data_IF_925101956690
#
_entry.id   IF_925101956690
#
_cell.length_a   1.000
_cell.length_b   1.000
_cell.length_c   1.000
_cell.angle_alpha   90.00
_cell.angle_beta   90.00
_cell.angle_gamma   90.00
#
_symmetry.space_group_name_H-M   'P 1'
#
loop_
_entity.id
_entity.type
_entity.pdbx_description
1 polymer ?
#
# COMPACT_ATOMS: atom_id res chain seq x y z
N UNK A 1 -24.53 -1.79 1.79
CA UNK A 1 -23.60 -2.86 1.00
C UNK A 1 -24.09 -2.12 -0.23
N UNK A 2 -22.47 -2.48 -1.40
CA UNK A 2 -22.83 -2.02 -2.74
C UNK A 2 -23.67 -3.28 -3.09
N UNK A 3 -24.52 -2.65 -4.24
CA UNK A 3 -25.72 -3.19 -4.97
C UNK A 3 -24.98 -4.46 -5.75
N UNK A 4 -23.59 -4.60 -6.03
CA UNK A 4 -23.04 -5.80 -6.36
C UNK A 4 -22.75 -7.02 -5.87
N UNK A 5 -22.92 -6.86 -4.12
CA UNK A 5 -22.83 -7.43 -2.91
C UNK A 5 -21.19 -8.09 -2.78
N UNK A 6 -20.04 -7.37 -3.65
CA UNK A 6 -18.39 -7.50 -3.41
C UNK A 6 -17.46 -6.81 -2.73
N UNK A 7 -17.35 -7.30 -1.93
CA UNK A 7 -16.33 -7.00 -0.47
C UNK A 7 -15.62 -5.65 -0.57
N UNK A 8 -15.51 -4.80 0.12
CA UNK A 8 -14.38 -3.70 -0.10
C UNK A 8 -12.76 -3.82 0.42
N UNK A 9 -12.83 -4.91 1.16
CA UNK A 9 -11.60 -5.37 1.82
C UNK A 9 -11.81 -7.16 1.50
N UNK A 10 -10.68 -7.39 1.40
CA UNK A 10 -10.01 -8.87 0.94
C UNK A 10 -9.18 -9.16 1.81
N UNK A 11 -9.19 -10.23 2.80
CA UNK A 11 -8.10 -10.78 3.84
C UNK A 11 -7.61 -12.14 3.20
N UNK A 12 -6.48 -12.66 2.71
CA UNK A 12 -6.11 -13.62 2.14
C UNK A 12 -4.94 -13.80 3.36
N UNK A 13 -4.58 -15.26 3.09
CA UNK A 13 -3.64 -15.90 3.59
C UNK A 13 -4.28 -15.33 5.86
N UNK A 14 -5.13 -15.39 6.04
CA UNK A 14 -5.66 -14.40 7.32
C UNK A 14 -4.53 -15.50 9.05
N UNK A 15 -4.25 -16.66 8.59
CA UNK A 15 -3.45 -17.31 9.63
C UNK A 15 -1.83 -17.48 9.13
N UNK A 16 -1.51 -16.67 8.27
CA UNK A 16 -0.04 -16.55 7.96
C UNK A 16 0.82 -16.60 9.70
N UNK A 17 1.68 -17.29 9.48
CA UNK A 17 2.59 -17.33 11.08
C UNK A 17 4.07 -16.82 11.18
N UNK A 18 4.19 -16.07 9.80
CA UNK A 18 5.04 -15.06 9.89
C UNK A 18 4.91 -13.66 10.41
N UNK A 19 5.66 -12.80 11.05
CA UNK A 19 5.48 -11.78 11.83
C UNK A 19 5.09 -11.00 10.52
N UNK A 20 5.06 -11.31 9.11
CA UNK A 20 4.77 -9.97 8.72
C UNK A 20 3.21 -9.68 8.49
N UNK A 21 3.04 -8.49 8.59
CA UNK A 21 1.22 -8.24 7.52
C UNK A 21 1.71 -7.30 6.50
N UNK A 22 0.69 -7.62 5.01
CA UNK A 22 1.00 -7.05 4.19
C UNK A 22 -0.24 -6.51 3.88
N UNK A 23 -0.21 -4.82 3.73
CA UNK A 23 -1.01 -3.98 3.17
C UNK A 23 -1.22 -3.81 1.85
N UNK A 24 -1.93 -3.72 1.35
CA UNK A 24 -1.92 -2.91 -0.06
C UNK A 24 -3.33 -1.94 -0.62
N UNK A 25 -3.46 -0.61 -0.09
CA UNK A 25 -4.41 0.04 -0.35
C UNK A 25 -5.05 0.67 -1.60
N UNK A 26 -4.15 -0.06 -2.84
CA UNK A 26 -4.09 0.96 -4.29
C UNK A 26 -4.88 -0.94 -4.55
N UNK A 27 -5.20 -1.67 -4.24
CA UNK A 27 -4.89 -2.77 -4.85
C UNK A 27 -5.66 -3.31 -6.08
N UNK A 28 -6.38 -2.45 -5.96
CA UNK A 28 -7.49 -2.60 -7.03
C UNK A 28 -8.50 -1.32 -7.61
N UNK A 29 -8.08 -1.45 -9.55
CA UNK A 29 -9.31 -0.54 -10.08
C UNK A 29 -10.61 -0.72 -9.87
N UNK A 30 -10.81 -1.27 -9.75
CA UNK A 30 -12.26 -1.80 -9.95
C UNK A 30 -13.05 -0.38 -9.23
N UNK A 31 -14.05 0.19 -9.84
CA UNK A 31 -15.31 1.10 -9.66
C UNK A 31 -16.60 0.28 -9.75
N UNK A 32 -17.18 0.54 -8.15
CA UNK A 32 -18.64 0.11 -8.00
C UNK A 32 -19.31 0.42 -8.72
N UNK A 33 -20.73 -0.26 -9.38
CA UNK A 33 -21.26 -0.15 -9.97
C UNK A 33 -22.45 1.10 -10.30
N UNK A 34 -22.52 1.73 -8.98
CA UNK A 34 -23.10 2.70 -8.37
C UNK A 34 -22.57 4.11 -9.25
N UNK A 35 -21.17 3.80 -9.81
CA UNK A 35 -20.35 5.05 -9.89
C UNK A 35 -20.10 4.43 -11.16
N UNK A 36 -20.89 4.09 -12.38
CA UNK A 36 -20.63 3.57 -13.57
C UNK A 36 -18.63 3.51 -14.08
N UNK A 37 -18.32 5.13 -15.22
CA UNK A 37 -17.08 5.63 -15.58
C UNK A 37 -16.46 6.56 -14.77
N UNK A 38 -17.54 6.75 -13.75
CA UNK A 38 -17.25 8.14 -13.22
C UNK A 38 -16.31 9.28 -14.09
N UNK A 39 -16.97 9.25 -15.73
CA UNK A 39 -16.81 10.31 -16.28
C UNK A 39 -15.22 10.26 -17.04
N UNK A 40 -14.62 8.87 -16.51
CA UNK A 40 -13.19 8.62 -16.86
C UNK A 40 -13.28 7.85 -18.04
N UNK A 41 -12.43 8.09 -19.18
CA UNK A 41 -12.33 6.83 -20.32
C UNK A 41 -11.49 5.90 -19.91
N UNK A 42 -11.58 4.68 -20.82
CA UNK A 42 -11.14 3.42 -20.58
C UNK A 42 -9.65 3.41 -19.85
N UNK A 43 -8.95 4.42 -20.52
CA UNK A 43 -7.42 4.29 -20.64
C UNK A 43 -7.60 4.89 -19.17
N UNK A 44 -7.86 6.08 -18.60
CA UNK A 44 -7.67 6.71 -17.39
C UNK A 44 -8.24 5.25 -16.32
N UNK A 45 -9.47 4.86 -16.61
CA UNK A 45 -9.82 3.72 -15.23
C UNK A 45 -8.51 2.50 -15.31
N UNK A 46 -7.72 2.22 -16.46
CA UNK A 46 -6.90 1.12 -16.46
C UNK A 46 -4.93 2.11 -15.87
N UNK A 47 -5.22 3.06 -15.93
CA UNK A 47 -3.98 3.71 -15.37
C UNK A 47 -3.84 3.77 -13.91
N UNK A 48 -2.50 4.32 -13.54
CA UNK A 48 -1.88 4.62 -12.34
C UNK A 48 -2.62 5.54 -11.39
N UNK A 49 -3.21 5.93 -12.34
CA UNK A 49 -4.61 7.10 -11.14
C UNK A 49 -5.71 6.26 -10.42
N UNK A 50 -6.19 5.04 -11.07
CA UNK A 50 -6.76 4.34 -10.45
C UNK A 50 -6.66 3.74 -9.31
N UNK A 51 -5.34 3.25 -9.77
CA UNK A 51 -5.10 2.22 -8.59
C UNK A 51 -2.98 1.95 -8.69
N UNK A 52 -2.55 0.90 -8.13
CA UNK A 52 -1.27 0.66 -8.14
C UNK A 52 -0.76 -0.44 -9.11
N UNK A 53 -0.40 -0.52 -10.40
CA UNK A 53 -0.66 -1.75 -11.24
C UNK A 53 1.09 -2.37 -10.88
N UNK A 54 0.62 -3.85 -10.70
CA UNK A 54 1.43 -4.49 -10.02
C UNK A 54 1.40 -4.84 -8.69
N UNK A 55 1.48 -3.90 -7.63
CA UNK A 55 1.77 -3.99 -6.49
C UNK A 55 0.93 -5.40 -5.64
N UNK A 56 -0.73 -5.37 -5.93
CA UNK A 56 -0.98 -6.76 -5.80
C UNK A 56 -0.25 -8.14 -5.75
N UNK A 57 0.11 -8.44 -7.24
CA UNK A 57 0.64 -9.43 -7.74
C UNK A 57 2.04 -9.43 -6.76
N UNK A 58 2.89 -8.12 -6.40
CA UNK A 58 4.10 -8.67 -5.58
C UNK A 58 3.61 -8.65 -4.26
N UNK A 59 2.19 -8.16 -3.68
CA UNK A 59 1.71 -8.57 -2.35
C UNK A 59 1.59 -9.94 -2.31
N UNK A 60 0.09 -10.76 -3.10
CA UNK A 60 -0.13 -11.84 -3.93
C UNK A 60 1.11 -13.17 -3.27
N UNK A 61 2.34 -12.79 -3.80
CA UNK A 61 3.70 -13.55 -4.20
C UNK A 61 4.18 -12.95 -2.46
N UNK A 62 4.84 -12.13 -2.02
CA UNK A 62 4.60 -11.79 -0.73
C UNK A 62 4.30 -12.68 0.21
N UNK A 63 3.19 -12.52 0.20
CA UNK A 63 2.14 -13.23 1.22
C UNK A 63 2.48 -14.80 1.22
N UNK A 64 2.71 -15.52 0.20
CA UNK A 64 3.13 -16.91 0.00
C UNK A 64 4.35 -16.82 0.38
N UNK A 65 5.43 -15.88 0.11
CA UNK A 65 6.73 -16.36 0.40
C UNK A 65 7.28 -16.56 1.84
N UNK A 66 6.60 -15.29 2.43
CA UNK A 66 6.30 -14.97 3.72
C UNK A 66 5.63 -15.97 4.38
N UNK A 67 4.32 -16.96 4.30
CA UNK A 67 3.65 -16.95 4.93
C UNK A 67 2.83 -16.19 5.91
N UNK A 68 2.53 -14.94 5.24
CA UNK A 68 2.01 -13.71 5.69
C UNK A 68 0.74 -13.55 5.53
N UNK A 69 -0.31 -13.16 6.37
CA UNK A 69 -1.20 -12.52 5.99
C UNK A 69 -1.27 -10.89 5.18
N UNK A 70 -2.44 -10.87 4.34
CA UNK A 70 -2.34 -9.58 3.14
C UNK A 70 -3.76 -9.08 3.61
N UNK A 71 -4.08 -7.65 3.49
CA UNK A 71 -4.94 -7.08 3.47
C UNK A 71 -5.04 -5.92 2.47
N UNK A 72 -6.55 -6.15 1.43
CA UNK A 72 -6.25 -5.36 0.25
C UNK A 72 -7.70 -4.58 -0.15
N UNK A 73 -7.30 -3.63 -0.29
CA UNK A 73 -8.16 -2.85 -0.76
C UNK A 73 -9.02 -3.53 -2.07
N UNK A 74 -10.50 -3.49 -2.44
CA UNK A 74 -11.04 -4.28 -3.82
C UNK A 74 -11.22 -3.09 -4.39
N UNK A 75 -11.40 -1.34 -4.15
CA UNK A 75 -12.22 -0.26 -4.31
C UNK A 75 -10.87 0.01 -5.07
N UNK A 76 -11.08 1.00 -6.30
CA UNK A 76 -10.28 2.48 -6.89
C UNK A 76 -10.05 3.61 -6.00
N UNK A 77 -8.66 3.84 -5.70
CA UNK A 77 -8.82 4.52 -5.06
C UNK A 77 -9.16 6.53 -5.23
N UNK A 78 -9.85 6.01 -6.97
CA UNK A 78 -10.66 7.18 -7.08
C UNK A 78 -11.77 7.26 -6.66
N UNK A 79 -12.31 6.34 -6.12
CA UNK A 79 -13.81 6.36 -5.45
C UNK A 79 -13.30 7.03 -4.28
N UNK A 80 -12.66 6.14 -3.18
CA UNK A 80 -11.73 6.71 -2.06
C UNK A 80 -10.56 5.96 -1.54
N UNK A 81 -9.88 7.21 -1.61
CA UNK A 81 -8.31 7.10 -1.23
C UNK A 81 -8.01 6.64 0.23
N UNK A 82 -8.13 4.95 0.57
CA UNK A 82 -7.46 4.52 1.69
C UNK A 82 -6.75 4.64 2.50
N UNK A 83 -6.12 5.37 1.79
CA UNK A 83 -4.39 5.84 1.96
C UNK A 83 -4.03 7.35 2.44
N UNK A 84 -5.45 8.08 2.66
CA UNK A 84 -5.95 8.96 3.32
C UNK A 84 -7.06 9.41 4.51
N UNK A 85 -6.36 10.82 5.30
CA UNK A 85 -7.30 10.77 6.24
C UNK A 85 -8.60 11.41 5.97
N UNK A 86 -9.83 10.84 6.58
CA UNK A 86 -10.71 11.32 6.70
C UNK A 86 -11.28 12.57 6.43
N UNK A 87 -10.75 14.04 6.85
CA UNK A 87 -10.27 15.34 6.41
C UNK A 87 -9.64 15.88 5.60
N UNK A 88 -8.50 14.49 4.59
CA UNK A 88 -7.36 14.83 3.80
C UNK A 88 -8.76 15.43 2.14
N UNK A 89 -7.95 16.57 1.89
CA UNK A 89 -8.56 17.43 0.74
C UNK A 89 -8.69 16.19 -0.83
N UNK A 90 -7.92 15.26 -0.61
CA UNK A 90 -7.35 14.13 -1.34
C UNK A 90 -7.83 12.83 -0.96
N UNK A 91 -9.09 13.03 -0.18
CA UNK A 91 -9.51 11.43 0.60
C UNK A 91 -10.81 10.83 -1.19
N UNK A 92 -10.84 11.85 -1.69
CA UNK A 92 -11.18 11.76 -2.84
C UNK A 92 -10.97 12.80 -3.69
N UNK A 93 -10.50 12.01 -4.71
CA UNK A 93 -9.71 13.22 -5.64
C UNK A 93 -10.57 13.61 -6.73
N UNK A 94 -10.66 14.84 -6.72
CA UNK A 94 -11.28 15.51 -7.86
C UNK A 94 -10.25 15.79 -9.28
N UNK A 95 -9.10 16.15 -9.18
CA UNK A 95 -7.32 15.90 -10.15
C UNK A 95 -6.84 14.90 -9.42
N UNK A 96 -6.51 14.09 -10.45
CA UNK A 96 -5.07 13.29 -10.25
C UNK A 96 -4.57 13.88 -11.44
N UNK A 97 -3.08 14.00 -11.43
CA UNK A 97 -2.20 14.57 -12.29
C UNK A 97 -2.88 15.84 -13.49
N UNK A 98 -3.27 15.01 -14.59
CA UNK A 98 -3.91 16.08 -15.65
C UNK A 98 -5.57 15.67 -15.96
N UNK A 99 -6.28 14.72 -15.16
CA UNK A 99 -6.77 13.94 -15.64
C UNK A 99 -7.86 14.50 -14.30
N UNK A 100 -9.07 15.07 -14.66
CA UNK A 100 -10.30 15.63 -13.64
C UNK A 100 -11.35 13.93 -13.40
N UNK A 101 -11.61 14.18 -12.21
CA UNK A 101 -12.84 12.89 -12.16
C UNK A 101 -13.87 13.43 -12.02
N UNK A 102 -14.88 14.02 -12.82
CA UNK A 102 -15.96 14.46 -12.89
C UNK A 102 -16.85 14.54 -11.74
N UNK A 103 -16.57 13.07 -11.86
CA UNK A 103 -18.06 12.45 -11.03
C UNK A 103 -17.66 12.78 -9.50
N UNK A 104 -16.60 13.02 -8.80
CA UNK A 104 -15.97 13.71 -7.69
C UNK A 104 -16.06 14.84 -7.69
N UNK A 105 -16.30 15.84 -8.32
CA UNK A 105 -16.48 17.29 -8.13
C UNK A 105 -18.32 17.51 -7.34
N UNK A 106 -18.32 18.33 -6.38
CA UNK A 106 -19.31 18.84 -5.79
C UNK A 106 -20.00 17.74 -4.86
N UNK A 107 -19.07 16.39 -4.56
CA UNK A 107 -19.85 15.68 -3.80
C UNK A 107 -20.77 15.95 -2.59
N UNK A 108 -22.08 15.55 -2.13
CA UNK A 108 -22.47 16.00 -0.86
C UNK A 108 -21.98 15.13 0.13
N UNK A 109 -22.34 16.03 1.17
CA UNK A 109 -21.81 15.25 2.44
C UNK A 109 -22.39 13.82 2.81
N UNK A 110 -23.58 13.38 2.43
CA UNK A 110 -24.22 12.28 2.41
C UNK A 110 -23.47 10.71 1.21
N UNK A 111 -22.87 11.73 0.26
CA UNK A 111 -22.27 10.55 -0.95
C UNK A 111 -20.49 10.21 0.06
N UNK A 112 -20.15 11.26 0.46
CA UNK A 112 -18.79 11.31 1.11
C UNK A 112 -18.80 10.46 2.03
N UNK A 113 -19.96 10.58 3.18
CA UNK A 113 -20.22 9.60 4.16
C UNK A 113 -20.15 8.11 3.76
N UNK A 114 -20.80 7.79 2.53
CA UNK A 114 -21.29 6.10 2.16
C UNK A 114 -19.87 5.70 2.06
N UNK A 115 -18.85 6.38 0.72
CA UNK A 115 -17.99 5.74 0.53
C UNK A 115 -16.65 5.42 2.21
N UNK A 116 -16.83 6.42 3.00
CA UNK A 116 -16.13 6.20 4.16
C UNK A 116 -16.74 4.93 4.73
N UNK A 117 -18.27 5.12 5.15
CA UNK A 117 -18.54 4.19 5.68
C UNK A 117 -18.43 2.53 4.72
N UNK A 118 -18.81 2.69 3.89
CA UNK A 118 -18.63 1.44 3.26
C UNK A 118 -17.05 0.82 2.19
N UNK A 119 -16.62 1.74 2.31
CA UNK A 119 -15.11 1.49 1.69
C UNK A 119 -14.40 1.63 2.91
N UNK A 120 -13.19 2.66 3.22
CA UNK A 120 -12.31 3.48 3.74
C UNK A 120 -12.23 2.60 4.98
N UNK A 121 -13.82 2.70 6.05
CA UNK A 121 -13.63 2.17 7.03
C UNK A 121 -13.43 0.77 7.77
N UNK A 122 -14.52 -0.04 6.57
CA UNK A 122 -14.37 -1.45 6.56
C UNK A 122 -12.52 -2.19 6.41
N UNK A 123 -12.31 -0.89 5.17
CA UNK A 123 -10.83 -1.46 4.89
C UNK A 123 -9.76 -1.61 6.21
N UNK A 124 -9.77 0.13 6.91
CA UNK A 124 -9.14 -0.12 7.98
C UNK A 124 -9.31 -0.89 9.36
N UNK A 125 -10.69 -1.56 9.71
CA UNK A 125 -11.29 -2.47 10.33
C UNK A 125 -10.55 -3.80 10.49
N UNK A 126 -10.32 -4.04 9.30
CA UNK A 126 -9.67 -4.84 8.51
C UNK A 126 -8.40 -5.66 9.26
N UNK A 127 -7.50 -4.16 9.16
CA UNK A 127 -6.04 -4.15 9.47
C UNK A 127 -6.17 -3.86 11.28
N UNK A 128 -6.83 -3.17 11.54
CA UNK A 128 -7.00 -3.61 12.90
C UNK A 128 -7.29 -4.47 13.63
N UNK A 129 -8.79 -5.59 12.91
CA UNK A 129 -8.71 -6.78 13.65
C UNK A 129 -7.96 -7.65 13.55
N UNK A 130 -7.29 -7.58 12.35
CA UNK A 130 -5.89 -8.52 12.76
C UNK A 130 -4.85 -8.19 13.20
N UNK A 131 -4.51 -7.16 13.44
CA UNK A 131 -3.38 -6.90 13.81
C UNK A 131 -3.17 -6.73 15.59
N UNK A 132 -4.86 -6.34 16.33
CA UNK A 132 -5.38 -6.94 17.60
C UNK A 132 -4.96 -8.43 17.86
N UNK A 133 -5.80 -9.02 16.87
CA UNK A 133 -5.79 -10.77 17.06
C UNK A 133 -4.42 -11.48 17.24
N UNK A 134 -3.26 -10.87 16.40
CA UNK A 134 -1.98 -10.98 16.54
C UNK A 134 -1.45 -10.37 17.73
N UNK A 135 -1.62 -8.95 18.46
CA UNK A 135 -1.42 -8.57 19.62
C UNK A 135 -1.26 -9.31 20.57
N UNK A 136 -2.54 -10.11 20.90
CA UNK A 136 -3.72 -10.63 21.63
C UNK A 136 -3.29 -12.01 21.97
N UNK A 137 -2.59 -12.66 20.80
CA UNK A 137 -1.68 -13.79 20.90
C UNK A 137 -0.35 -13.98 21.04
N UNK A 138 0.40 -12.61 21.36
CA UNK A 138 1.93 -12.71 21.71
C UNK A 138 2.55 -12.50 20.84
N UNK A 139 1.83 -12.50 19.23
CA UNK A 139 2.41 -12.73 17.84
C UNK A 139 3.53 -11.59 17.42
N UNK A 140 4.94 -11.14 17.15
CA UNK A 140 5.62 -10.52 16.86
C UNK A 140 4.77 -9.69 15.70
N UNK A 141 4.61 -8.92 15.01
CA UNK A 141 4.07 -8.00 13.78
C UNK A 141 4.87 -6.87 13.28
N UNK A 142 5.58 -7.14 12.11
CA UNK A 142 6.14 -6.45 11.45
C UNK A 142 5.05 -5.49 10.06
N UNK A 143 4.48 -4.29 9.84
CA UNK A 143 3.66 -3.91 8.74
C UNK A 143 4.23 -3.47 7.47
N UNK A 144 4.03 -4.31 6.05
CA UNK A 144 4.75 -4.01 5.13
C UNK A 144 3.28 -3.18 4.54
N UNK A 145 3.22 -1.69 3.98
CA UNK A 145 2.60 -1.36 3.03
C UNK A 145 3.17 -1.31 1.80
N UNK A 146 2.26 -1.97 1.00
CA UNK A 146 3.08 -2.26 -0.54
C UNK A 146 2.49 -1.43 -1.93
N UNK A 147 3.50 -0.72 -1.88
CA UNK A 147 2.62 0.05 -3.42
C UNK A 147 3.43 -0.11 -4.61
N UNK A 148 3.24 0.53 -5.68
CA UNK A 148 3.79 0.97 -7.14
C UNK A 148 3.74 2.59 -7.74
N UNK A 149 4.91 3.39 -8.24
CA UNK A 149 4.49 4.65 -8.72
C UNK A 149 4.92 3.99 -10.25
N UNK A 150 4.67 5.33 -11.15
CA UNK A 150 4.72 5.35 -12.78
C UNK A 150 6.24 6.08 -12.78
N UNK A 151 6.51 5.55 -13.66
CA UNK A 151 8.14 6.05 -14.33
C UNK A 151 8.33 7.81 -14.27
N UNK A 152 7.32 8.29 -15.02
CA UNK A 152 7.47 9.67 -14.98
C UNK A 152 6.34 10.22 -14.66
N UNK A 153 6.41 11.48 -13.53
CA UNK A 153 5.42 12.41 -13.29
C UNK A 153 5.63 13.33 -13.39
N UNK A 154 4.63 13.86 -14.42
CA UNK A 154 5.05 15.66 -15.05
C UNK A 154 6.11 15.82 -15.49
N UNK A 155 6.21 15.16 -16.37
CA UNK A 155 7.40 14.89 -17.34
C UNK A 155 8.89 14.84 -16.91
N UNK A 156 8.81 14.10 -15.49
CA UNK A 156 10.02 14.47 -14.40
C UNK A 156 10.12 12.48 -14.52
N UNK A 157 11.38 12.14 -15.03
CA UNK A 157 11.93 10.82 -14.26
C UNK A 157 12.59 10.26 -13.23
N UNK A 158 11.76 9.09 -13.05
CA UNK A 158 11.79 9.00 -11.14
C UNK A 158 12.95 7.62 -11.13
N UNK A 159 14.66 7.89 -10.91
CA UNK A 159 15.14 7.03 -11.33
C UNK A 159 15.42 5.73 -10.69
N UNK A 160 14.68 5.61 -9.67
CA UNK A 160 14.68 4.78 -8.95
C UNK A 160 13.96 3.79 -8.89
N UNK A 161 14.11 2.43 -9.30
CA UNK A 161 12.94 1.32 -9.06
C UNK A 161 12.38 0.94 -7.76
N UNK A 162 13.02 0.89 -6.88
CA UNK A 162 12.49 1.06 -5.33
C UNK A 162 12.69 2.62 -4.45
N UNK A 163 11.65 2.49 -3.72
CA UNK A 163 11.58 3.90 -2.81
C UNK A 163 11.00 2.85 -1.34
N UNK A 164 11.58 3.65 -0.35
CA UNK A 164 11.26 2.88 0.69
C UNK A 164 11.05 4.49 2.08
N UNK A 165 9.39 4.36 2.27
CA UNK A 165 8.75 5.42 3.09
C UNK A 165 9.00 4.90 4.26
N UNK A 166 9.06 5.59 5.62
CA UNK A 166 9.16 5.41 7.03
C UNK A 166 8.23 6.63 7.31
N UNK A 167 7.61 5.90 8.50
CA UNK A 167 7.31 6.68 9.47
C UNK A 167 7.58 8.08 10.27
N UNK A 168 7.56 8.24 11.93
CA UNK A 168 8.39 8.62 12.90
C UNK A 168 9.65 7.75 13.56
N UNK A 169 8.76 6.06 13.11
CA UNK A 169 9.96 5.20 13.52
C UNK A 169 10.78 4.78 11.63
N UNK A 170 11.86 5.35 12.04
CA UNK A 170 13.10 5.12 10.56
C UNK A 170 13.65 3.65 10.98
N UNK A 171 13.45 3.04 12.29
CA UNK A 171 14.72 2.22 12.49
C UNK A 171 14.54 0.71 11.36
N UNK A 172 13.02 0.21 11.09
CA UNK A 172 12.78 -1.07 10.44
C UNK A 172 13.40 -0.74 8.56
N UNK A 173 12.82 0.63 8.22
CA UNK A 173 13.23 0.80 7.19
C UNK A 173 14.28 1.17 6.52
N UNK A 174 14.75 1.59 7.44
CA UNK A 174 16.50 1.55 7.46
C UNK A 174 17.63 0.30 7.65
N UNK A 175 16.96 -0.50 8.26
CA UNK A 175 17.26 -2.28 8.47
C UNK A 175 17.37 -2.91 6.55
N UNK A 176 15.71 -2.40 6.28
CA UNK A 176 15.54 -3.26 5.22
C UNK A 176 16.25 -2.16 4.17
N UNK A 177 17.10 -0.85 3.97
CA UNK A 177 17.62 0.06 3.04
C UNK A 177 18.78 -1.01 3.18
N UNK A 178 19.27 -1.11 4.39
CA UNK A 178 20.97 -1.34 4.27
C UNK A 178 20.70 -3.11 3.87
N UNK A 179 19.82 -3.84 4.14
CA UNK A 179 19.63 -5.31 3.58
C UNK A 179 19.37 -5.63 1.56
N UNK A 180 18.89 -4.62 1.65
CA UNK A 180 18.84 -4.20 -0.17
C UNK A 180 20.01 -4.00 -1.03
N UNK A 181 20.57 -2.69 -0.01
CA UNK A 181 22.36 -2.49 -0.58
C UNK A 181 22.87 -3.52 -0.56
N UNK A 182 22.70 -4.20 0.47
CA UNK A 182 23.90 -5.16 0.44
C UNK A 182 23.55 -6.48 -0.55
N UNK A 183 22.04 -6.69 -1.23
CA UNK A 183 21.59 -7.43 -2.14
C UNK A 183 21.95 -7.07 -3.26
N UNK A 184 21.97 -5.76 -3.50
CA UNK A 184 22.39 -5.29 -4.85
C UNK A 184 22.73 -4.02 -4.84
N UNK A 185 24.72 -3.73 -4.54
CA UNK A 185 25.57 -2.58 -3.91
C UNK A 185 24.56 -1.64 -5.55
N UNK A 186 24.38 -1.94 -6.27
CA UNK A 186 24.26 -0.71 -7.58
C UNK A 186 22.82 -0.45 -7.95
N UNK A 187 21.83 -0.81 -7.23
CA UNK A 187 20.42 -0.61 -6.65
C UNK A 187 20.33 0.94 -6.35
N UNK A 188 19.73 2.12 -6.90
CA UNK A 188 18.99 2.86 -6.87
C UNK A 188 17.59 2.85 -5.51
N UNK A 189 18.30 2.82 -4.78
CA UNK A 189 16.97 3.07 -3.49
C UNK A 189 16.79 4.61 -3.03
N UNK A 190 15.62 4.74 -3.71
CA UNK A 190 14.43 6.32 -2.69
C UNK A 190 14.50 6.10 -1.69
N UNK A 191 14.94 6.93 -0.58
CA UNK A 191 14.63 7.21 1.10
C UNK A 191 13.81 8.27 0.75
N UNK A 192 12.24 8.23 1.08
CA UNK A 192 11.27 8.84 1.07
C UNK A 192 11.47 9.34 0.20
N UNK A 193 10.86 8.62 -1.31
CA UNK A 193 10.74 9.07 -2.58
C UNK A 193 10.24 7.95 -3.27
N UNK A 194 9.58 8.43 -4.30
CA UNK A 194 9.14 9.61 -4.99
C UNK A 194 8.44 10.04 -3.89
N UNK A 195 7.57 10.15 -2.96
CA UNK A 195 6.99 10.02 -2.00
C UNK A 195 7.77 10.38 -0.44
N UNK A 196 7.20 11.43 0.28
CA UNK A 196 7.68 11.56 1.94
C UNK A 196 6.25 11.79 2.42
N UNK A 197 6.66 11.35 4.12
CA UNK A 197 5.64 11.46 4.88
C UNK A 197 4.49 12.70 5.20
N UNK A 198 5.16 14.28 4.82
CA UNK A 198 4.96 15.39 4.92
C UNK A 198 3.83 14.95 3.70
N UNK A 199 3.88 14.79 2.77
CA UNK A 199 2.10 14.46 1.59
C UNK A 199 1.41 13.98 2.06
N UNK A 200 1.08 13.31 3.10
CA UNK A 200 -0.19 12.94 3.68
C UNK A 200 0.05 11.38 3.30
N UNK A 201 0.88 10.54 2.38
CA UNK A 201 0.95 9.14 2.14
C UNK A 201 1.05 8.46 3.02
N UNK A 202 0.91 8.55 4.18
CA UNK A 202 1.49 7.42 5.06
C UNK A 202 0.59 7.16 6.07
N UNK A 203 -0.67 7.65 5.44
CA UNK A 203 -1.36 7.16 7.05
C UNK A 203 -2.43 5.68 7.14
N UNK A 204 -1.90 4.85 6.21
CA UNK A 204 -1.73 3.04 7.02
C UNK A 204 -0.49 2.96 7.31
N UNK A 205 0.43 3.45 7.06
CA UNK A 205 1.75 3.45 7.72
C UNK A 205 1.82 3.30 8.99
N UNK A 206 1.13 4.97 9.42
CA UNK A 206 1.23 5.65 10.80
C UNK A 206 0.15 5.16 11.49
N UNK A 207 -0.88 4.96 10.89
CA UNK A 207 -2.50 4.73 11.51
C UNK A 207 -1.88 3.70 12.22
N UNK A 208 -1.78 2.27 11.42
CA UNK A 208 -1.64 0.45 11.49
C UNK A 208 -0.05 0.30 12.11
N UNK A 209 1.04 0.95 11.43
CA UNK A 209 2.48 0.74 12.00
C UNK A 209 3.15 1.20 13.25
N UNK A 210 4.15 2.24 13.10
CA UNK A 210 4.68 3.15 13.48
C UNK A 210 3.80 3.98 15.21
N UNK A 211 2.72 4.24 14.72
CA UNK A 211 2.11 5.16 15.62
C UNK A 211 1.30 4.29 16.64
N UNK A 212 1.65 2.58 16.19
CA UNK A 212 0.91 1.72 17.61
C UNK A 212 2.01 1.09 18.05
N UNK A 213 3.55 1.53 18.02
CA UNK A 213 4.79 1.39 18.24
C UNK A 213 5.46 -0.33 17.49
N UNK A 214 4.35 -0.57 16.21
CA UNK A 214 4.87 -1.60 15.59
C UNK A 214 6.25 -1.28 14.60
N UNK A 215 6.82 -2.44 14.47
CA UNK A 215 7.78 -2.25 13.57
C UNK A 215 6.91 -2.17 11.74
N UNK A 216 7.31 -0.98 10.91
CA UNK A 216 6.83 -0.77 10.00
C UNK A 216 7.59 -0.30 8.66
N UNK A 217 7.30 -0.22 7.27
CA UNK A 217 7.98 -0.25 6.20
C UNK A 217 6.83 -0.06 5.23
N UNK A 218 6.96 1.06 4.64
CA UNK A 218 6.17 1.63 2.72
C UNK A 218 7.17 0.79 2.44
N UNK A 219 6.87 0.19 0.98
CA UNK A 219 7.79 0.04 -0.25
C UNK A 219 6.89 0.41 -1.41
N UNK A 220 7.54 1.10 -2.02
CA UNK A 220 6.89 1.49 -3.45
C UNK A 220 8.40 0.96 -4.34
N UNK A 221 7.06 0.48 -5.48
CA UNK A 221 8.22 -0.20 -6.54
C UNK A 221 7.65 0.51 -7.62
N UNK A 222 8.79 1.22 -8.60
CA UNK A 222 8.58 1.47 -10.14
C UNK A 222 7.97 0.98 -10.82
N UNK A 223 6.26 1.18 -11.19
CA UNK A 223 5.43 -0.06 -11.96
C UNK A 223 5.90 -0.54 -12.90
N UNK A 224 6.66 -0.23 -14.15
CA UNK A 224 7.17 -0.41 -14.70
C UNK A 224 8.31 -1.88 -14.69
N UNK A 225 8.98 -2.26 -13.63
CA UNK A 225 9.62 -3.10 -13.30
C UNK A 225 8.35 -4.56 -12.62
N UNK A 226 7.28 -4.50 -12.64
CA UNK A 226 6.21 -5.19 -11.98
C UNK A 226 4.84 -5.08 -12.82
N UNK A 227 4.87 -4.71 -14.24
CA UNK A 227 4.06 -5.46 -14.70
C UNK A 227 3.73 -6.66 -15.72
N UNK A 228 4.63 -7.31 -15.49
CA UNK A 228 5.34 -8.75 -15.81
C UNK A 228 5.29 -9.56 -15.07
N UNK A 229 5.30 -10.81 -15.11
CA UNK A 229 5.10 -12.02 -14.21
C UNK A 229 6.61 -12.16 -13.83
N UNK A 230 7.62 -12.03 -14.57
CA UNK A 230 9.34 -12.09 -14.12
C UNK A 230 9.34 -11.05 -13.49
N UNK A 231 9.16 -9.64 -13.49
CA UNK A 231 9.64 -8.78 -12.55
C UNK A 231 8.61 -8.97 -11.07
N UNK A 232 7.43 -9.04 -11.34
CA UNK A 232 6.84 -9.76 -10.13
C UNK A 232 7.72 -10.40 -8.86
N UNK A 233 8.07 -11.86 -9.98
CA UNK A 233 9.00 -12.74 -9.53
C UNK A 233 10.38 -12.43 -8.58
N UNK A 234 10.93 -11.20 -9.36
CA UNK A 234 12.24 -10.70 -8.94
C UNK A 234 12.29 -9.96 -7.20
N UNK A 235 11.37 -9.23 -7.57
CA UNK A 235 10.97 -7.80 -6.80
C UNK A 235 10.74 -8.41 -5.45
N UNK A 236 9.61 -9.78 -5.17
CA UNK A 236 9.13 -10.38 -4.38
C UNK A 236 10.00 -11.25 -3.68
N UNK A 237 10.74 -12.29 -4.47
CA UNK A 237 11.98 -12.97 -4.04
C UNK A 237 12.81 -11.92 -3.12
N UNK A 238 13.41 -10.79 -4.19
CA UNK A 238 14.17 -10.23 -3.59
C UNK A 238 13.94 -9.22 -1.95
N UNK A 239 12.87 -8.86 -2.10
CA UNK A 239 11.43 -8.42 -0.99
C UNK A 239 11.50 -9.41 0.57
N UNK A 240 11.10 -10.07 -0.34
CA UNK A 240 11.05 -11.35 0.96
C UNK A 240 12.10 -11.74 1.73
N UNK A 241 13.44 -11.86 0.98
CA UNK A 241 14.56 -12.38 2.03
C UNK A 241 15.31 -11.02 2.27
N UNK A 242 14.90 -9.65 1.81
CA UNK A 242 15.44 -8.51 2.89
C UNK A 242 14.16 -7.95 3.78
N UNK A 243 13.33 -8.31 3.89
CA UNK A 243 12.30 -8.06 5.10
C UNK A 243 12.77 -9.22 6.17
N UNK A 244 13.04 -10.67 5.85
CA UNK A 244 13.71 -11.56 6.82
C UNK A 244 14.75 -10.60 7.52
N UNK A 245 15.97 -10.50 6.56
CA UNK A 245 17.62 -9.62 7.27
C UNK A 245 17.08 -8.24 7.81
N UNK A 246 16.12 -7.73 7.48
CA UNK A 246 15.85 -6.47 7.97
C UNK A 246 15.80 -6.92 9.11
N UNK A 247 14.35 -8.33 9.80
CA UNK A 247 14.27 -8.48 11.01
C UNK A 247 15.19 -9.02 11.85
N UNK A 248 15.96 -9.50 11.47
CA UNK A 248 17.32 -10.49 12.07
C UNK A 248 18.26 -9.11 12.50
N UNK A 249 18.56 -8.32 11.96
CA UNK A 249 19.13 -6.86 12.36
C UNK A 249 18.46 -6.29 13.46
N UNK A 250 17.24 -6.21 13.14
CA UNK A 250 16.28 -5.33 14.07
C UNK A 250 16.11 -6.21 15.64
N UNK A 251 16.57 -7.07 15.54
CA UNK A 251 16.28 -8.20 16.56
C UNK A 251 17.33 -8.58 17.47
N UNK A 252 18.55 -8.27 16.62
CA UNK A 252 19.64 -8.14 17.52
C UNK A 252 20.40 -7.20 17.97
N UNK A 253 19.77 -5.50 17.68
CA UNK A 253 19.75 -4.68 17.81
C UNK A 253 19.60 -4.39 19.64
N UNK A 254 17.57 -4.89 19.05
CA UNK A 254 17.13 -4.94 20.62
C UNK A 254 17.83 -6.36 21.91
N UNK A 255 18.47 -6.58 21.77
CA UNK A 255 18.97 -7.67 22.34
C UNK A 255 20.20 -7.55 23.58
N UNK A 256 20.64 -6.07 22.28
CA UNK A 256 22.19 -5.32 23.40
C UNK A 256 21.70 -4.07 24.13
#
# INVERSE_FOLDING_TARGET
MDVSGQKAVLVSNARGRSPFVIVCDHASNRIPAKYGDMGLSTRERLSHIAWDPGALAVSHRLSELLDAPLVQSTVSRIVIDCNRDLDAPDLIWTLSETTRITANESLDATERRYRIDHFHRPYHAAIETLLEARRHAGQETILVCLHSFTPVFHNIARPWPIGLIHGVDTSYTQALLDALAADDPGLNIGWNEPYAALNGVTLTLEKHGDGRGLDATMIEIRNDEILEPAGVTLWSTRLARCLETARQVRKGAMAV
#
